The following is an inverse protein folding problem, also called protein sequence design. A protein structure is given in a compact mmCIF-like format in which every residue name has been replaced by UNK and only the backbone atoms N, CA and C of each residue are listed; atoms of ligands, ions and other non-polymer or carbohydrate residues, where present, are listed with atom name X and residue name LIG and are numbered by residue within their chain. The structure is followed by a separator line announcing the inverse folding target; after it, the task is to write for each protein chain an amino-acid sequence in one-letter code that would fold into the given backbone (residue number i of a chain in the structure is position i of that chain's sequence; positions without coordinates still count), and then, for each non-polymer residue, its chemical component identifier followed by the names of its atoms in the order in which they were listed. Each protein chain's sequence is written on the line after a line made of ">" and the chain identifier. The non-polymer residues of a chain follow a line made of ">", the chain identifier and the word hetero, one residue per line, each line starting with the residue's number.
data_IF_169848022649
#
_entry.id   IF_169848022649
#
_cell.length_a   1.000
_cell.length_b   1.000
_cell.length_c   1.000
_cell.angle_alpha   90.00
_cell.angle_beta   90.00
_cell.angle_gamma   90.00
#
_symmetry.space_group_name_H-M   'P 1'
#
loop_
_entity.id
_entity.type
_entity.pdbx_description
1 polymer ?
#
# COMPACT_ATOMS: atom_id res chain seq x y z
N UNK A 1 5.15 -16.70 -3.94
CA UNK A 1 5.03 -14.99 -4.41
C UNK A 1 5.81 -14.99 -5.55
N UNK A 2 7.37 -15.31 -5.13
CA UNK A 2 8.27 -14.67 -6.29
C UNK A 2 7.85 -15.24 -7.43
N UNK A 3 7.20 -16.65 -8.01
CA UNK A 3 6.75 -17.08 -9.35
C UNK A 3 6.06 -16.10 -9.87
N UNK A 4 5.09 -15.51 -9.23
CA UNK A 4 3.53 -14.95 -9.78
C UNK A 4 4.34 -12.95 -10.35
N UNK A 5 4.81 -12.56 -9.54
CA UNK A 5 5.81 -11.33 -9.45
C UNK A 5 4.90 -10.24 -9.67
N UNK A 6 3.89 -10.69 -8.52
CA UNK A 6 2.79 -9.48 -8.11
C UNK A 6 3.48 -7.83 -8.55
N UNK A 7 2.58 -6.88 -9.08
CA UNK A 7 2.61 -5.69 -9.04
C UNK A 7 2.34 -5.17 -8.07
N UNK A 8 2.78 -4.37 -6.81
CA UNK A 8 1.98 -3.87 -5.36
C UNK A 8 2.08 -2.33 -5.80
N UNK A 9 1.37 -1.66 -5.36
CA UNK A 9 0.88 -0.41 -5.20
C UNK A 9 1.42 -0.34 -4.02
N UNK A 10 1.83 0.76 -2.88
CA UNK A 10 2.40 0.75 -1.59
C UNK A 10 2.40 2.24 -1.30
N UNK A 11 1.25 2.63 -0.89
CA UNK A 11 1.26 3.77 0.17
C UNK A 11 1.86 3.57 1.98
N UNK A 12 2.40 3.89 2.32
CA UNK A 12 3.41 4.74 3.42
C UNK A 12 3.24 5.56 4.50
N UNK A 13 2.32 6.87 4.00
CA UNK A 13 1.91 8.09 4.52
C UNK A 13 3.36 9.01 5.24
N UNK A 14 3.74 8.51 4.50
CA UNK A 14 5.65 9.64 4.87
C UNK A 14 5.75 8.71 6.75
N UNK A 15 5.42 7.48 6.64
CA UNK A 15 5.52 6.97 8.65
C UNK A 15 6.72 5.82 8.17
N UNK A 16 6.78 4.99 9.49
CA UNK A 16 7.73 4.27 9.76
C UNK A 16 8.04 2.93 8.53
N UNK A 17 7.15 2.45 7.70
CA UNK A 17 6.78 1.43 6.64
C UNK A 17 7.59 1.95 5.69
N UNK A 18 7.62 2.97 5.18
CA UNK A 18 8.59 3.51 3.98
C UNK A 18 9.64 2.79 3.69
N UNK A 19 10.57 2.14 4.96
CA UNK A 19 12.06 2.53 4.57
C UNK A 19 12.07 0.39 4.43
N UNK A 20 11.23 -0.05 5.25
CA UNK A 20 11.55 -1.36 5.03
C UNK A 20 10.15 -2.15 4.64
N UNK A 21 9.29 -1.69 4.40
CA UNK A 21 8.07 -2.62 3.48
C UNK A 21 8.29 -2.53 1.65
N UNK A 22 8.86 -1.71 1.09
CA UNK A 22 9.41 -2.34 -0.05
C UNK A 22 10.17 -2.85 -0.31
N UNK A 23 11.54 -3.11 0.71
CA UNK A 23 12.51 -4.06 0.57
C UNK A 23 12.13 -5.63 0.96
N UNK A 24 10.92 -5.18 1.69
CA UNK A 24 10.18 -6.88 2.06
C UNK A 24 9.61 -7.32 0.63
N UNK A 25 9.20 -6.38 0.02
CA UNK A 25 7.93 -6.55 -0.98
C UNK A 25 9.18 -7.14 -2.24
N UNK A 26 10.08 -6.38 -2.21
CA UNK A 26 11.03 -6.51 -3.30
C UNK A 26 11.91 -7.88 -3.33
N UNK A 27 12.11 -8.37 -1.85
CA UNK A 27 12.70 -9.32 -1.34
C UNK A 27 12.10 -10.84 -1.76
N UNK A 28 10.58 -10.47 -1.69
CA UNK A 28 9.21 -11.44 -1.80
C UNK A 28 9.14 -11.68 -3.82
N UNK A 29 9.72 -11.10 -4.09
CA UNK A 29 9.85 -10.95 -6.30
C UNK A 29 9.06 -9.82 -6.49
N UNK A 30 7.97 -9.15 -5.46
CA UNK A 30 7.21 -8.30 -6.57
C UNK A 30 8.06 -6.72 -6.95
N UNK A 31 7.33 -6.49 -7.82
CA UNK A 31 7.38 -4.93 -8.42
C UNK A 31 6.78 -3.70 -7.46
N UNK A 32 7.36 -2.93 -7.35
CA UNK A 32 6.78 -1.77 -6.14
C UNK A 32 6.54 -0.58 -6.90
N UNK A 33 5.65 -0.55 -6.65
CA UNK A 33 5.50 1.49 -7.18
C UNK A 33 4.69 2.17 -5.85
N UNK A 34 6.13 2.95 -5.36
CA UNK A 34 5.78 3.50 -4.05
C UNK A 34 5.16 4.58 -3.68
N UNK A 35 4.80 5.19 -3.01
CA UNK A 35 3.47 6.30 -2.38
C UNK A 35 4.08 6.57 -1.12
N UNK A 36 4.47 7.87 -1.06
CA UNK A 36 5.25 8.32 0.35
C UNK A 36 5.65 7.74 1.29
N UNK A 37 6.86 7.24 0.34
CA UNK A 37 7.97 6.01 0.70
C UNK A 37 9.20 6.79 2.06
N UNK A 38 9.03 8.38 1.98
CA UNK A 38 10.48 9.15 2.66
C UNK A 38 9.27 9.33 3.76
N UNK A 39 9.96 8.85 5.06
CA UNK A 39 9.60 9.39 6.56
C UNK A 39 10.03 10.95 6.83
N UNK A 40 9.84 11.64 6.65
CA UNK A 40 10.12 12.86 6.99
C UNK A 40 9.13 13.74 8.53
N UNK A 41 8.27 12.89 8.61
CA UNK A 41 7.57 13.64 10.11
C UNK A 41 6.46 14.07 9.72
N UNK A 42 6.42 14.42 8.12
CA UNK A 42 5.13 15.20 7.74
C UNK A 42 3.91 14.30 6.86
N UNK A 43 3.28 13.96 7.59
CA UNK A 43 2.11 13.03 6.64
C UNK A 43 1.83 13.35 5.28
N UNK A 44 1.84 12.49 4.50
CA UNK A 44 1.31 12.44 2.66
C UNK A 44 -0.29 12.95 3.19
N UNK A 45 -1.05 12.66 3.98
CA UNK A 45 -2.76 12.74 4.04
C UNK A 45 -2.68 12.28 5.64
N UNK A 46 -4.18 12.58 5.85
CA UNK A 46 -4.88 11.62 6.85
C UNK A 46 -4.46 10.49 7.30
N UNK A 47 -3.67 9.88 8.19
CA UNK A 47 -3.27 8.62 8.62
C UNK A 47 -4.28 7.54 8.79
N UNK A 48 -5.30 7.80 8.54
CA UNK A 48 -6.51 6.61 9.03
C UNK A 48 -6.48 6.00 7.38
N UNK A 49 -6.75 4.91 7.49
CA UNK A 49 -6.54 4.03 6.16
C UNK A 49 -7.77 3.80 5.78
N UNK A 50 -8.75 4.77 5.76
CA UNK A 50 -10.57 4.94 5.05
C UNK A 50 -10.34 5.09 3.68
N UNK A 51 -11.44 4.82 3.21
CA UNK A 51 -11.59 4.31 1.48
C UNK A 51 -11.13 6.24 1.39
N UNK A 52 -11.79 7.53 1.74
CA UNK A 52 -11.28 8.55 1.58
C UNK A 52 -10.21 9.28 1.14
N UNK A 53 -9.28 8.34 2.24
CA UNK A 53 -7.57 8.80 2.20
C UNK A 53 -7.04 8.02 1.63
N UNK A 54 -7.35 6.50 0.64
CA UNK A 54 -6.48 6.12 -0.02
C UNK A 54 -7.33 6.31 -1.52
N UNK A 55 -7.56 7.45 -2.01
CA UNK A 55 -8.04 7.23 -3.79
C UNK A 55 -7.16 7.58 -4.27
N UNK A 56 -5.48 7.83 -4.10
CA UNK A 56 -4.46 7.88 -4.98
C UNK A 56 -3.83 6.58 -4.98
N UNK A 57 -3.69 6.06 -4.13
CA UNK A 57 -3.31 4.74 -3.81
C UNK A 57 -4.43 3.64 -4.91
N UNK A 58 -5.72 4.01 -4.88
CA UNK A 58 -6.35 3.33 -5.59
C UNK A 58 -5.97 3.80 -7.34
N UNK A 59 -6.21 5.35 -7.50
CA UNK A 59 -5.89 5.53 -8.72
C UNK A 59 -4.57 4.93 -9.39
N UNK A 60 -3.42 4.76 -8.53
CA UNK A 60 -2.10 4.33 -8.90
C UNK A 60 -2.69 2.95 -9.01
N UNK A 61 -3.18 2.22 -8.46
CA UNK A 61 -3.28 0.59 -8.94
C UNK A 61 -3.98 0.76 -10.08
N UNK A 62 -5.26 1.46 -10.43
CA UNK A 62 -6.07 1.00 -11.65
C UNK A 62 -4.89 1.58 -12.98
N UNK A 63 -4.38 2.91 -13.05
CA UNK A 63 -3.42 3.21 -13.93
C UNK A 63 -2.15 2.54 -14.22
N UNK A 64 -1.92 1.66 -13.20
CA UNK A 64 -0.42 1.52 -13.14
C UNK A 64 -1.02 -0.21 -13.18
N UNK A 65 -2.13 -0.73 -13.37
CA UNK A 65 -2.49 -2.07 -13.29
C UNK A 65 -1.75 -2.52 -12.15
N UNK A 66 -2.11 -2.26 -10.87
CA UNK A 66 -0.79 -3.13 -10.24
C UNK A 66 -1.83 -4.38 -9.28
N UNK A 67 -1.66 -5.53 -9.32
CA UNK A 67 -2.48 -6.66 -8.90
C UNK A 67 -2.72 -6.13 -7.55
N UNK A 68 -2.23 -5.53 -6.64
CA UNK A 68 -2.65 -5.18 -5.27
C UNK A 68 -2.08 -3.39 -4.86
N UNK A 69 -2.76 -2.92 -3.74
CA UNK A 69 -2.90 -1.97 -3.22
C UNK A 69 -2.63 -1.88 -1.71
N UNK A 70 -1.65 -1.72 -0.70
CA UNK A 70 -1.66 -1.56 0.10
C UNK A 70 -1.57 -0.48 0.15
N UNK A 71 -2.01 -0.13 1.64
CA UNK A 71 -1.85 1.24 2.52
C UNK A 71 -1.36 0.72 3.92
N UNK A 72 -0.16 1.58 4.62
CA UNK A 72 -0.28 1.07 6.18
C UNK A 72 -0.14 2.48 6.86
N UNK A 73 -0.68 2.96 8.17
CA UNK A 73 -0.54 3.93 8.89
C UNK A 73 0.61 3.89 9.88
N UNK A 74 1.01 5.56 9.81
CA UNK A 74 2.11 5.70 10.15
C UNK A 74 3.30 4.98 11.12
N UNK A 75 3.06 4.37 12.17
CA UNK A 75 3.44 3.51 13.23
C UNK A 75 3.26 1.76 12.78
N UNK A 76 2.41 1.29 11.46
CA UNK A 76 2.74 0.29 10.68
C UNK A 76 1.76 -1.18 11.45
N UNK A 77 0.88 -0.55 12.71
CA UNK A 77 0.39 -1.21 13.16
C UNK A 77 -1.03 -1.80 12.42
N UNK A 78 -1.99 -1.10 11.73
CA UNK A 78 -2.42 -1.57 10.50
C UNK A 78 -2.26 -1.25 9.27
N UNK A 79 -3.05 -2.29 8.31
CA UNK A 79 -2.79 -2.27 7.06
C UNK A 79 -4.24 -2.39 6.06
N UNK A 80 -4.59 -1.40 5.21
CA UNK A 80 -5.38 -1.98 4.38
C UNK A 80 -5.32 -2.23 2.53
N UNK A 81 -6.07 -3.16 2.57
CA UNK A 81 -5.93 -2.87 0.80
C UNK A 81 -6.81 -2.77 -0.32
N UNK A 82 -6.32 -2.48 -1.44
CA UNK A 82 -6.96 -2.54 -2.06
C UNK A 82 -7.08 -3.25 -3.60
N UNK A 83 -7.83 -3.82 -3.67
CA UNK A 83 -8.13 -4.73 -5.05
C UNK A 83 -7.58 -3.85 -6.38
N UNK A 84 -7.17 -5.02 -7.46
CA UNK A 84 -6.96 -4.75 -8.34
C UNK A 84 -7.76 -3.74 -9.29
N UNK A 85 -9.39 -4.01 -9.02
CA UNK A 85 -10.27 -3.24 -9.92
C UNK A 85 -9.91 -1.61 -8.90
N UNK A 86 -9.38 -0.88 -7.78
CA UNK A 86 -8.93 -0.10 -7.30
C UNK A 86 -10.02 -0.38 -6.28
N UNK A 87 -10.82 -0.94 -5.47
CA UNK A 87 -11.99 -1.17 -4.43
C UNK A 87 -11.27 -1.26 -3.41
N UNK A 88 -11.61 -0.39 -1.86
CA UNK A 88 -10.65 -1.23 -0.83
C UNK A 88 -11.53 -2.55 -0.47
N UNK A 89 -10.57 -3.20 0.05
CA UNK A 89 -11.31 -4.59 0.57
C UNK A 89 -11.21 -3.96 2.34
N UNK A 90 -12.78 -4.79 2.51
CA UNK A 90 -13.23 -4.71 3.85
C UNK A 90 -13.00 -5.48 4.75
N UNK A 91 -12.16 -4.85 5.67
CA UNK A 91 -10.74 -5.94 6.92
C UNK A 91 -11.64 -7.16 6.98
N UNK A 92 -12.81 -7.56 7.23
CA UNK A 92 -13.51 -8.94 6.88
C UNK A 92 -13.07 -9.71 6.55
N UNK A 93 -12.87 -9.37 5.05
CA UNK A 93 -11.99 -10.31 3.60
C UNK A 93 -10.69 -10.82 4.69
N UNK A 94 -9.95 -9.72 5.05
CA UNK A 94 -8.31 -10.22 5.50
C UNK A 94 -8.54 -11.05 6.90
N UNK A 95 -9.53 -11.25 7.51
CA UNK A 95 -9.48 -11.87 8.48
C UNK A 95 -9.84 -13.51 8.73
N UNK A 96 -10.40 -13.98 7.50
CA UNK A 96 -10.92 -14.86 7.12
C UNK A 96 -9.41 -16.16 6.38
#
# INVERSE_FOLDING_TARGET
>A
IRSKKFKVALDCVNGAGGVIIPKMLEHFGCEVIGLNLEPNGIFAHTPEPVPQNLTDLAQVVKEQHADLGIAVDPDVDRCALIGNDGNPLGEEYTLA
#
